data_IF_696065110293
#
_entry.id   IF_696065110293
#
_cell.length_a   1.000
_cell.length_b   1.000
_cell.length_c   1.000
_cell.angle_alpha   90.00
_cell.angle_beta   90.00
_cell.angle_gamma   90.00
#
_symmetry.space_group_name_H-M   'P 1'
#
loop_
_entity.id
_entity.type
_entity.pdbx_description
1 polymer ?
#
# COMPACT_ATOMS: atom_id res chain seq x y z
N UNK A 1 -32.90 -11.71 17.97
CA UNK A 1 -31.23 -10.94 18.03
C UNK A 1 -31.00 -10.91 16.51
N UNK A 2 -30.05 -9.99 15.96
CA UNK A 2 -30.60 -9.51 14.68
C UNK A 2 -29.48 -10.18 13.95
N UNK A 3 -29.24 -11.20 13.25
CA UNK A 3 -28.39 -11.69 12.25
C UNK A 3 -27.63 -11.13 11.29
N UNK A 4 -27.68 -9.89 11.06
CA UNK A 4 -27.55 -9.21 10.05
C UNK A 4 -25.98 -8.64 10.48
N UNK A 5 -25.18 -8.56 9.56
CA UNK A 5 -23.68 -7.30 9.46
C UNK A 5 -22.69 -8.32 9.00
N UNK A 6 -22.71 -9.63 8.16
CA UNK A 6 -21.06 -10.14 8.17
C UNK A 6 -20.47 -9.83 6.49
N UNK A 7 -21.82 -9.89 5.64
CA UNK A 7 -21.27 -9.77 4.35
C UNK A 7 -20.41 -8.85 3.17
N UNK A 8 -20.75 -7.24 4.04
CA UNK A 8 -20.26 -6.27 3.20
C UNK A 8 -18.68 -5.90 3.48
N UNK A 9 -17.74 -6.81 4.25
CA UNK A 9 -16.28 -6.49 4.45
C UNK A 9 -15.39 -7.22 3.57
N UNK A 10 -15.92 -7.90 2.20
CA UNK A 10 -14.86 -8.32 1.48
C UNK A 10 -14.72 -7.67 0.15
N UNK A 11 -15.50 -6.93 -0.67
CA UNK A 11 -15.70 -6.11 -1.40
C UNK A 11 -14.78 -4.91 -1.20
N UNK A 12 -14.80 -4.18 -0.09
CA UNK A 12 -13.69 -3.06 0.67
C UNK A 12 -12.14 -3.28 0.34
N UNK A 13 -11.93 -4.90 0.62
CA UNK A 13 -10.37 -5.42 0.55
C UNK A 13 -9.72 -5.45 -0.98
N UNK A 14 -10.75 -5.70 -1.89
CA UNK A 14 -10.19 -6.22 -2.96
C UNK A 14 -10.36 -4.95 -3.93
N UNK A 15 -11.34 -3.68 -3.80
CA UNK A 15 -10.60 -2.69 -4.14
C UNK A 15 -9.81 -1.94 -4.03
N UNK A 16 -9.37 -1.32 -2.46
CA UNK A 16 -8.49 -0.95 -1.76
C UNK A 16 -6.82 -1.67 -2.54
N UNK A 17 -6.68 -2.69 -2.62
CA UNK A 17 -5.65 -3.52 -3.28
C UNK A 17 -4.90 -3.31 -4.62
N UNK A 18 -6.50 -3.03 -5.30
CA UNK A 18 -5.92 -2.78 -6.83
C UNK A 18 -5.84 -1.26 -6.83
N UNK A 19 -6.01 -0.41 -6.29
CA UNK A 19 -5.83 0.94 -6.48
C UNK A 19 -4.65 0.91 -5.28
N UNK A 20 -4.00 -0.03 -4.56
CA UNK A 20 -2.53 0.09 -4.36
C UNK A 20 -1.79 -0.19 -5.61
N UNK A 21 -2.25 -1.44 -6.21
CA UNK A 21 -1.42 -1.64 -7.51
C UNK A 21 -1.59 -0.47 -8.21
N UNK A 22 -2.37 -0.32 -8.53
CA UNK A 22 -2.59 0.91 -9.63
C UNK A 22 -1.72 2.21 -9.59
N UNK A 23 -1.37 2.82 -8.31
CA UNK A 23 -0.42 3.50 -8.06
C UNK A 23 0.64 3.18 -8.04
N UNK A 24 1.29 1.89 -7.58
CA UNK A 24 2.46 1.77 -7.58
C UNK A 24 2.93 1.29 -9.00
N UNK A 25 1.75 0.92 -10.03
CA UNK A 25 2.08 0.69 -11.53
C UNK A 25 2.73 1.82 -11.95
N UNK A 26 1.64 3.39 -11.54
CA UNK A 26 1.89 5.24 -12.27
C UNK A 26 3.36 5.23 -11.73
N UNK A 27 3.80 4.93 -10.77
CA UNK A 27 4.78 5.19 -9.92
C UNK A 27 6.51 4.43 -10.39
N UNK A 28 6.33 3.10 -10.81
CA UNK A 28 6.92 2.31 -11.09
C UNK A 28 7.27 2.96 -12.96
N UNK A 29 6.04 3.35 -13.68
CA UNK A 29 6.31 3.66 -14.64
C UNK A 29 7.09 4.74 -15.15
N UNK A 30 6.77 5.58 -13.87
CA UNK A 30 7.27 6.89 -14.00
C UNK A 30 8.66 7.28 -13.72
N UNK A 31 9.14 6.40 -12.93
CA UNK A 31 10.66 5.50 -12.99
C UNK A 31 11.35 5.57 -13.56
N UNK A 32 11.04 4.45 -14.31
CA UNK A 32 11.39 3.51 -15.32
C UNK A 32 11.30 3.66 -16.91
N UNK A 33 10.28 4.67 -17.50
CA UNK A 33 10.29 4.56 -18.81
C UNK A 33 9.59 6.70 -18.66
N UNK A 34 9.91 7.24 -17.82
CA UNK A 34 9.67 8.57 -18.33
C UNK A 34 10.65 9.13 -17.30
N UNK A 35 11.87 8.75 -16.54
CA UNK A 35 12.83 8.79 -15.73
C UNK A 35 12.31 9.90 -14.97
N UNK A 36 11.12 10.22 -14.15
CA UNK A 36 10.47 11.86 -13.09
C UNK A 36 9.51 11.19 -12.33
N UNK A 37 9.52 12.21 -11.19
CA UNK A 37 8.58 12.25 -10.46
C UNK A 37 6.96 12.93 -10.94
N UNK A 38 5.91 12.14 -9.81
CA UNK A 38 4.63 12.55 -10.27
C UNK A 38 4.21 13.35 -9.51
N UNK A 39 3.09 14.19 -9.34
CA UNK A 39 2.40 15.27 -8.25
C UNK A 39 1.25 13.91 -8.01
N UNK A 40 0.77 14.37 -6.75
CA UNK A 40 -1.04 13.32 -6.23
C UNK A 40 -1.97 13.57 -7.55
N UNK A 41 -2.10 14.99 -8.56
CA UNK A 41 -2.62 14.91 -9.12
C UNK A 41 -2.71 14.38 -10.55
N UNK A 42 -1.19 14.38 -10.98
CA UNK A 42 -1.05 13.32 -12.17
C UNK A 42 -1.39 11.83 -11.83
N UNK A 43 -1.13 11.46 -10.79
CA UNK A 43 -1.53 10.35 -10.66
C UNK A 43 -3.07 9.62 -10.54
N UNK A 44 -3.55 10.89 -9.99
CA UNK A 44 -5.11 10.84 -10.00
C UNK A 44 -5.78 10.84 -11.25
N UNK A 45 -5.20 11.35 -11.92
CA UNK A 45 -5.80 12.00 -13.84
C UNK A 45 -5.13 10.78 -14.16
N UNK A 46 -4.26 10.07 -13.99
CA UNK A 46 -4.06 8.82 -14.72
C UNK A 46 -4.80 7.48 -14.58
N UNK A 47 -4.73 7.34 -13.10
CA UNK A 47 -6.56 6.18 -12.50
C UNK A 47 -7.37 6.68 -13.28
N UNK A 48 -7.94 7.73 -13.43
CA UNK A 48 -9.15 8.54 -13.84
C UNK A 48 -9.18 7.54 -15.59
N UNK A 49 -7.91 8.10 -15.89
CA UNK A 49 -7.71 7.62 -17.84
C UNK A 49 -7.65 6.07 -18.07
N UNK A 50 -7.28 5.35 -17.14
CA UNK A 50 -7.00 4.08 -17.41
C UNK A 50 -8.87 2.89 -16.69
N UNK A 51 -9.14 3.86 -15.74
CA UNK A 51 -10.33 2.86 -15.19
C UNK A 51 -11.24 3.80 -14.85
N UNK A 52 -11.98 5.09 -16.05
CA UNK A 52 -13.39 5.96 -15.38
C UNK A 52 -14.17 5.59 -14.49
N UNK A 53 -14.44 4.35 -14.91
CA UNK A 53 -15.34 3.75 -13.60
C UNK A 53 -15.10 3.17 -12.49
N UNK A 54 -14.21 2.77 -12.24
CA UNK A 54 -13.76 2.20 -10.94
C UNK A 54 -13.26 3.68 -10.00
N UNK A 55 -12.79 4.85 -10.50
CA UNK A 55 -11.81 5.95 -9.74
C UNK A 55 -12.75 6.89 -9.92
N UNK A 56 -13.57 7.11 -11.15
CA UNK A 56 -14.64 8.50 -10.54
C UNK A 56 -15.76 8.85 -9.03
N UNK A 57 -15.86 7.50 -8.43
CA UNK A 57 -16.25 8.01 -7.32
C UNK A 57 -15.18 8.40 -6.60
N UNK A 58 -13.93 8.34 -6.61
CA UNK A 58 -12.46 8.77 -5.78
C UNK A 58 -11.76 10.30 -6.01
N UNK A 59 -12.47 11.06 -5.17
CA UNK A 59 -12.08 12.30 -5.04
C UNK A 59 -10.54 12.52 -5.04
N UNK A 60 -10.03 13.06 -5.53
CA UNK A 60 -8.05 13.34 -5.11
C UNK A 60 -7.89 13.28 -3.62
N UNK A 61 -8.71 13.41 -2.74
CA UNK A 61 -8.16 13.44 -1.34
C UNK A 61 -8.24 11.49 -0.65
N UNK A 62 -9.36 10.78 -1.77
CA UNK A 62 -8.25 9.47 -1.22
C UNK A 62 -7.63 9.13 -1.88
N UNK A 63 -7.04 9.57 -2.89
CA UNK A 63 -5.81 9.31 -3.63
C UNK A 63 -4.55 9.91 -2.48
N UNK A 64 -4.57 11.29 -1.83
CA UNK A 64 -3.66 11.48 -1.03
C UNK A 64 -3.58 11.01 0.41
N UNK A 65 -4.82 10.30 0.79
CA UNK A 65 -4.90 9.08 2.37
C UNK A 65 -4.08 7.93 1.93
N UNK A 66 -4.18 7.88 0.45
CA UNK A 66 -3.16 6.63 0.04
C UNK A 66 -1.46 6.63 0.57
N UNK A 67 -1.10 7.63 -0.45
CA UNK A 67 -0.36 8.16 -0.32
C UNK A 67 0.10 8.33 0.66
N UNK A 68 -0.26 9.18 1.39
CA UNK A 68 0.35 9.29 2.92
C UNK A 68 0.42 8.08 3.66
N UNK A 69 -0.20 7.21 3.31
CA UNK A 69 -0.56 5.51 4.06
C UNK A 69 0.76 5.23 3.67
N UNK A 70 1.17 5.09 2.64
CA UNK A 70 2.34 4.23 1.94
C UNK A 70 3.60 5.15 2.32
N UNK A 71 3.87 6.21 2.24
CA UNK A 71 4.77 6.71 3.39
C UNK A 71 5.00 6.82 4.73
N UNK A 72 3.75 6.44 5.59
CA UNK A 72 3.61 6.49 7.05
C UNK A 72 4.18 5.05 7.19
N UNK A 73 4.28 4.08 6.39
CA UNK A 73 4.57 2.22 6.51
C UNK A 73 5.85 2.54 7.45
N UNK A 74 6.06 2.28 8.50
CA UNK A 74 6.79 1.72 9.32
C UNK A 74 7.98 2.74 9.72
N UNK A 75 7.69 3.98 10.74
CA UNK A 75 8.36 5.36 11.51
C UNK A 75 9.48 4.65 12.18
N UNK A 76 10.12 3.23 12.66
CA UNK A 76 10.90 2.46 13.16
C UNK A 76 12.01 1.78 12.46
N UNK A 77 11.41 1.81 10.94
CA UNK A 77 12.46 0.86 10.33
C UNK A 77 11.95 1.15 9.04
N UNK A 78 12.79 1.60 8.37
CA UNK A 78 12.76 2.71 6.82
C UNK A 78 12.03 2.16 5.76
N UNK A 79 10.97 1.43 5.76
CA UNK A 79 10.76 0.85 4.69
C UNK A 79 9.12 1.63 4.02
N UNK A 80 9.31 2.71 3.34
CA UNK A 80 8.77 3.33 2.79
C UNK A 80 8.23 2.60 1.40
N UNK A 81 7.19 2.35 0.91
CA UNK A 81 6.73 2.11 -0.45
C UNK A 81 6.72 3.26 -1.42
N UNK A 82 6.66 4.18 -0.48
CA UNK A 82 6.62 5.56 -1.52
C UNK A 82 7.86 6.83 -0.62
N UNK A 83 8.52 7.69 -1.57
CA UNK A 83 8.99 8.99 -1.19
C UNK A 83 7.73 9.75 -1.52
N UNK A 84 8.48 11.01 -0.70
CA UNK A 84 7.82 12.35 -1.28
C UNK A 84 8.95 13.63 -1.51
N UNK A 85 8.72 14.18 -2.12
CA UNK A 85 9.52 15.47 -1.83
C UNK A 85 8.85 16.63 -2.16
N UNK A 86 9.00 17.94 -1.68
CA UNK A 86 8.33 19.38 -2.27
C UNK A 86 9.56 19.34 -4.00
N UNK A 87 8.67 20.10 -4.70
CA UNK A 87 9.41 20.64 -5.92
C UNK A 87 9.76 22.24 -6.04
N UNK A 88 9.77 23.11 -6.66
CA UNK A 88 10.68 24.25 -6.55
C UNK A 88 9.00 25.19 -6.44
N UNK A 89 7.96 24.90 -6.54
CA UNK A 89 6.52 25.68 -6.60
C UNK A 89 5.64 25.21 -5.08
N UNK A 90 6.30 24.23 -4.35
CA UNK A 90 6.23 23.97 -3.14
C UNK A 90 5.07 22.34 -3.19
N UNK A 91 4.68 21.76 -3.78
CA UNK A 91 4.11 20.89 -4.48
C UNK A 91 4.93 19.59 -3.93
N UNK A 92 4.09 18.72 -3.57
CA UNK A 92 4.65 17.48 -3.40
C UNK A 92 4.84 16.29 -4.57
N UNK A 93 5.90 16.35 -4.70
CA UNK A 93 6.12 15.09 -6.27
C UNK A 93 6.64 13.56 -5.52
N UNK A 94 6.36 12.82 -5.76
CA UNK A 94 6.21 11.46 -4.98
C UNK A 94 7.49 10.36 -6.20
N UNK A 95 7.60 9.67 -5.67
CA UNK A 95 8.32 8.55 -6.40
C UNK A 95 8.51 7.03 -5.64
N UNK A 96 8.02 6.39 -6.30
CA UNK A 96 8.64 4.72 -5.57
C UNK A 96 9.94 4.39 -5.36
N UNK A 97 9.67 3.30 -4.25
CA UNK A 97 11.07 3.15 -3.57
C UNK A 97 11.20 1.81 -3.69
N UNK A 98 12.38 1.38 -3.36
CA UNK A 98 12.92 -0.23 -3.65
C UNK A 98 11.93 -1.06 -3.17
N UNK A 99 11.49 -1.07 -2.03
CA UNK A 99 10.18 -1.71 -1.31
C UNK A 99 9.30 -1.78 -2.02
N UNK A 100 8.64 0.08 -2.11
CA UNK A 100 7.57 -0.56 -2.97
C UNK A 100 7.37 -0.93 -4.74
N UNK A 101 8.98 -0.81 -5.22
CA UNK A 101 9.23 -1.84 -6.31
C UNK A 101 9.03 -3.25 -6.31
N UNK A 102 9.35 -4.13 -4.96
CA UNK A 102 9.45 -5.23 -4.56
C UNK A 102 7.65 -5.57 -4.62
N UNK A 103 6.91 -4.95 -3.53
CA UNK A 103 6.13 -4.57 -3.77
C UNK A 103 4.99 -5.24 -4.72
N UNK A 104 5.17 -3.68 -5.62
CA UNK A 104 4.37 -3.94 -7.39
C UNK A 104 4.76 -5.37 -7.90
N UNK A 105 5.86 -5.54 -8.26
CA UNK A 105 6.55 -7.24 -8.87
C UNK A 105 5.50 -7.99 -7.96
N UNK A 106 6.14 -8.28 -6.86
CA UNK A 106 5.39 -9.12 -6.06
C UNK A 106 3.50 -9.32 -6.17
N UNK A 107 2.72 -8.06 -6.33
CA UNK A 107 1.13 -7.91 -6.49
C UNK A 107 1.35 -8.47 -8.37
N UNK A 108 2.18 -8.15 -9.32
CA UNK A 108 1.87 -8.55 -10.27
C UNK A 108 2.35 -10.25 -11.30
N UNK A 109 3.38 -10.70 -9.90
CA UNK A 109 3.33 -11.94 -10.10
C UNK A 109 2.28 -12.57 -9.30
N UNK A 110 1.84 -12.10 -8.32
CA UNK A 110 1.25 -13.20 -7.59
C UNK A 110 -0.32 -12.72 -7.04
N UNK A 111 -0.95 -11.78 -7.91
CA UNK A 111 -1.67 -10.89 -8.11
C UNK A 111 -2.17 -10.09 -6.56
N UNK A 112 -3.36 -9.53 -6.23
CA UNK A 112 -3.36 -8.61 -5.27
C UNK A 112 -3.70 -9.15 -3.91
N UNK A 113 -3.33 -10.72 -4.19
CA UNK A 113 -3.36 -11.30 -2.60
C UNK A 113 -1.37 -11.47 -1.84
N UNK A 114 -0.54 -10.81 -2.89
CA UNK A 114 0.70 -10.94 -2.36
C UNK A 114 1.20 -9.78 -1.11
N UNK A 115 0.12 -8.85 -0.73
CA UNK A 115 0.52 -7.98 0.52
C UNK A 115 0.17 -8.97 1.69
N UNK A 116 -0.66 -10.04 1.60
CA UNK A 116 -0.85 -11.14 2.39
C UNK A 116 0.00 -12.04 2.72
N UNK A 117 0.51 -12.15 1.60
CA UNK A 117 0.97 -13.20 1.80
C UNK A 117 3.19 -12.57 2.41
N UNK A 118 3.37 -11.64 1.56
CA UNK A 118 4.68 -10.85 2.24
C UNK A 118 4.20 -10.66 3.48
N UNK A 119 3.61 -10.52 4.68
CA UNK A 119 2.54 -10.00 5.48
C UNK A 119 3.13 -11.84 6.41
N UNK A 120 2.63 -12.11 5.94
CA UNK A 120 2.81 -13.89 6.41
C UNK A 120 4.42 -13.93 6.35
N UNK A 121 4.76 -13.93 5.33
CA UNK A 121 6.31 -14.43 5.42
C UNK A 121 7.43 -13.49 6.47
N UNK A 122 6.95 -12.35 6.27
CA UNK A 122 7.76 -11.79 7.26
C UNK A 122 7.87 -12.09 8.85
N UNK A 123 5.78 -12.27 9.20
CA UNK A 123 6.30 -12.85 10.46
C UNK A 123 6.97 -14.66 10.45
N UNK A 124 6.40 -15.04 9.28
CA UNK A 124 7.09 -16.35 10.08
C UNK A 124 8.60 -16.44 10.21
N UNK A 125 9.26 -15.39 9.22
CA UNK A 125 10.71 -14.84 9.28
C UNK A 125 11.27 -14.52 10.70
N UNK A 126 9.91 -13.52 11.45
CA UNK A 126 10.34 -13.27 12.57
C UNK A 126 9.52 -13.96 13.64
N UNK A 127 9.04 -14.66 13.57
CA UNK A 127 8.87 -16.16 14.27
C UNK A 127 10.04 -16.91 14.26
N UNK A 128 10.74 -17.49 13.65
CA UNK A 128 11.90 -18.09 13.05
C UNK A 128 13.34 -17.74 14.09
N UNK A 129 13.28 -15.94 14.21
CA UNK A 129 14.50 -15.07 14.72
C UNK A 129 14.19 -15.12 16.57
N UNK A 130 12.92 -15.57 16.59
CA UNK A 130 12.58 -15.25 17.87
C UNK A 130 12.69 -16.70 18.71
N UNK A 131 13.05 -16.60 20.27
CA UNK A 131 13.27 -18.13 21.41
C UNK A 131 11.53 -18.31 21.37
N UNK A 132 11.82 -19.19 21.88
CA UNK A 132 10.26 -19.40 22.83
C UNK A 132 9.72 -18.82 23.84
N UNK A 133 10.54 -17.93 24.60
CA UNK A 133 9.73 -17.19 25.75
C UNK A 133 9.49 -15.52 24.90
N UNK A 134 9.98 -14.67 23.79
CA UNK A 134 9.57 -13.99 22.85
C UNK A 134 8.05 -14.41 22.12
N UNK A 135 8.49 -15.68 21.55
CA UNK A 135 7.21 -15.84 20.92
C UNK A 135 5.75 -16.05 22.04
N UNK A 136 6.01 -16.65 23.06
CA UNK A 136 5.12 -16.79 24.05
C UNK A 136 4.10 -14.99 24.38
N UNK A 137 5.32 -13.98 24.55
CA UNK A 137 4.99 -12.80 24.72
C UNK A 137 4.53 -11.87 23.47
N UNK A 138 4.53 -12.50 22.57
CA UNK A 138 4.09 -11.71 20.85
C UNK A 138 2.51 -11.90 20.33
N UNK A 139 2.07 -13.00 20.90
CA UNK A 139 0.95 -13.58 20.93
C UNK A 139 -0.29 -13.16 21.87
N UNK A 140 0.58 -12.74 23.23
CA UNK A 140 -0.30 -12.27 24.32
C UNK A 140 -0.90 -10.94 23.99
N UNK A 141 0.03 -9.90 23.71
CA UNK A 141 -0.38 -8.85 23.17
C UNK A 141 -1.17 -8.41 22.07
N UNK A 142 -1.25 -9.55 21.67
CA UNK A 142 -2.59 -9.38 20.38
C UNK A 142 -3.89 -9.59 20.44
N UNK A 143 -3.94 -10.09 21.40
CA UNK A 143 -5.40 -11.00 21.96
C UNK A 143 -6.20 -9.33 22.86
N UNK A 144 -5.20 -8.37 23.08
CA UNK A 144 -6.19 -7.73 24.30
C UNK A 144 -6.20 -6.32 23.50
N UNK A 145 -5.77 -6.55 22.57
CA UNK A 145 -6.36 -5.46 21.66
C UNK A 145 -8.23 -5.74 20.51
N UNK A 146 -8.59 -6.86 20.98
CA UNK A 146 -9.93 -7.19 20.37
C UNK A 146 -10.83 -7.50 21.22
#
# INVERSE_FOLDING_TARGET
MSGKKRKKKKTAFGYYNLLKFSILEILYNAKYKEKRSLTGKEIWMRLCKDSPSIYEKHSLKNIYMILRHYIKFNTKKRNFYISRRKNKDGVYVYKISKHGEELYLEMKEHGLKAPVMRRRRIMQQLYREMNMREQKAFFKERDDDT
#
